data_IF_132680612945
#
_entry.id   IF_132680612945
#
_cell.length_a   1.000
_cell.length_b   1.000
_cell.length_c   1.000
_cell.angle_alpha   90.00
_cell.angle_beta   90.00
_cell.angle_gamma   90.00
#
_symmetry.space_group_name_H-M   'P 1'
#
loop_
_entity.id
_entity.type
_entity.pdbx_description
1 polymer ?
#
# COMPACT_ATOMS: atom_id res chain seq x y z
N UNK A 1 -2.27 -8.76 8.31
CA UNK A 1 -2.59 -7.70 7.19
C UNK A 1 -1.03 -7.02 7.07
N UNK A 2 -0.68 -7.07 6.29
CA UNK A 2 0.51 -6.00 5.43
C UNK A 2 0.13 -4.78 5.47
N UNK A 3 1.00 -3.23 5.03
CA UNK A 3 0.67 -2.14 5.60
C UNK A 3 1.62 -2.08 3.92
N UNK A 4 1.12 -0.98 3.11
CA UNK A 4 1.69 -0.12 2.53
C UNK A 4 2.73 1.38 2.63
N UNK A 5 3.65 1.74 2.38
CA UNK A 5 3.56 2.63 2.61
C UNK A 5 2.98 4.32 1.92
N UNK A 6 2.60 5.11 2.76
CA UNK A 6 1.51 5.93 2.66
C UNK A 6 2.34 7.42 2.66
N UNK A 7 2.20 8.21 1.36
CA UNK A 7 2.80 9.56 1.60
C UNK A 7 1.25 10.24 1.56
N UNK A 8 1.44 11.22 2.09
CA UNK A 8 -0.25 12.28 2.43
C UNK A 8 0.77 13.59 2.74
N UNK A 9 -0.41 14.29 1.58
CA UNK A 9 0.05 15.70 1.75
C UNK A 9 -1.22 16.41 2.37
N UNK A 10 -0.86 17.53 2.97
CA UNK A 10 -2.19 18.02 3.83
C UNK A 10 -2.41 19.45 2.61
N UNK A 11 -3.88 19.81 2.63
CA UNK A 11 -4.45 20.73 1.69
C UNK A 11 -3.48 22.08 1.44
N UNK A 12 -3.23 22.61 3.04
CA UNK A 12 -2.26 23.46 3.10
C UNK A 12 -1.24 23.67 2.52
N UNK A 13 -0.36 22.44 1.86
CA UNK A 13 0.96 22.20 1.10
C UNK A 13 0.48 22.08 -0.11
N UNK A 14 -0.78 21.32 -0.91
CA UNK A 14 -0.80 21.11 -2.12
C UNK A 14 -1.63 22.25 -2.77
N UNK A 15 -2.45 22.86 -2.01
CA UNK A 15 -3.49 24.01 -3.01
C UNK A 15 -4.64 23.14 -3.21
N UNK A 16 -4.59 22.05 -2.69
CA UNK A 16 -6.00 21.13 -3.53
C UNK A 16 -6.61 21.07 -1.67
N UNK A 17 -8.26 20.93 -2.41
CA UNK A 17 -9.43 21.33 -1.58
C UNK A 17 -9.81 19.87 -0.92
N UNK A 18 -8.60 18.84 -1.36
CA UNK A 18 -8.68 17.55 -0.51
C UNK A 18 -7.14 17.04 -0.06
N UNK A 19 -7.16 16.28 1.01
CA UNK A 19 -6.04 15.56 1.16
C UNK A 19 -5.40 14.58 0.30
N UNK A 20 -4.34 14.30 -0.03
CA UNK A 20 -3.85 13.96 -1.79
C UNK A 20 -2.54 12.79 -0.36
N UNK A 21 -3.21 11.70 -1.17
CA UNK A 21 -2.57 10.59 -0.48
C UNK A 21 -1.84 9.65 -1.77
N UNK A 22 -0.36 9.25 -1.85
CA UNK A 22 -0.28 8.12 -2.58
C UNK A 22 0.23 7.06 -1.61
N UNK A 23 -0.36 5.49 -2.09
CA UNK A 23 0.47 4.38 -1.50
C UNK A 23 1.75 3.72 -2.15
N UNK A 24 2.52 3.60 -2.11
CA UNK A 24 4.17 3.67 -2.24
C UNK A 24 4.23 2.08 -2.74
N UNK A 25 4.97 1.35 -2.97
CA UNK A 25 5.77 0.30 -3.10
C UNK A 25 4.81 -1.26 -2.53
N UNK A 26 5.71 -1.93 -2.21
CA UNK A 26 5.12 -2.93 -2.13
C UNK A 26 4.48 -3.58 -0.77
N UNK A 27 3.62 -4.34 -0.13
CA UNK A 27 3.12 -4.48 1.10
C UNK A 27 4.19 -4.90 2.08
N UNK A 28 4.45 -3.62 3.28
CA UNK A 28 5.41 -4.62 4.13
C UNK A 28 4.81 -5.59 4.71
N UNK A 29 5.65 -6.55 5.40
CA UNK A 29 4.73 -7.33 6.48
C UNK A 29 5.68 -7.18 7.92
N UNK A 30 6.35 -6.05 8.58
CA UNK A 30 6.57 -5.35 9.35
C UNK A 30 7.34 -3.70 9.03
N UNK A 31 7.09 -3.41 10.64
CA UNK A 31 7.49 -1.76 10.55
C UNK A 31 8.95 -1.31 10.26
N UNK A 32 9.70 -1.94 10.18
CA UNK A 32 11.26 -1.94 9.68
C UNK A 32 11.23 -1.80 8.34
N UNK A 33 10.80 -2.70 7.40
CA UNK A 33 10.45 -2.58 6.21
C UNK A 33 10.11 -1.34 5.66
N UNK A 34 8.89 -0.79 6.09
CA UNK A 34 8.19 0.43 5.25
C UNK A 34 8.89 1.85 6.07
N UNK A 35 10.15 1.33 7.08
CA UNK A 35 11.34 2.36 7.26
C UNK A 35 12.21 2.76 6.32
N UNK A 36 12.49 0.93 5.85
CA UNK A 36 13.99 0.81 5.11
C UNK A 36 13.18 1.44 3.53
N UNK A 37 11.37 0.94 3.48
CA UNK A 37 11.28 1.70 1.90
C UNK A 37 11.52 3.50 1.84
N UNK A 38 11.21 3.91 3.12
CA UNK A 38 10.97 5.20 3.43
C UNK A 38 12.22 6.19 3.29
N UNK A 39 13.33 5.49 4.09
CA UNK A 39 14.83 6.03 3.93
C UNK A 39 15.31 5.77 2.54
N UNK A 40 15.05 4.55 2.26
CA UNK A 40 15.51 4.79 0.48
C UNK A 40 14.82 6.06 -0.47
N UNK A 41 13.59 6.29 -0.34
CA UNK A 41 12.49 7.19 -1.57
C UNK A 41 13.09 8.82 -0.54
N UNK A 42 13.44 8.58 0.25
CA UNK A 42 14.02 10.29 1.26
C UNK A 42 15.29 10.34 0.46
N UNK A 43 16.36 9.30 0.60
CA UNK A 43 17.99 9.44 0.06
C UNK A 43 18.29 9.40 -1.41
N UNK A 44 16.92 9.17 -2.18
CA UNK A 44 16.86 9.36 -3.59
C UNK A 44 16.29 11.26 -4.14
N UNK A 45 15.25 11.04 -3.23
CA UNK A 45 14.92 12.54 -2.99
C UNK A 45 16.13 13.91 -2.78
N UNK A 46 16.46 13.61 -1.69
CA UNK A 46 17.39 14.48 -1.47
C UNK A 46 18.85 15.02 -1.54
N UNK A 47 19.46 13.14 -2.03
CA UNK A 47 20.95 13.08 -2.50
C UNK A 47 20.86 12.50 -4.05
N UNK A 48 19.65 12.02 -4.62
CA UNK A 48 19.43 11.86 -5.76
C UNK A 48 20.00 10.42 -6.60
N UNK A 49 19.84 10.16 -7.61
CA UNK A 49 19.76 8.46 -7.97
C UNK A 49 21.41 7.88 -7.33
N UNK A 50 22.09 8.65 -6.99
CA UNK A 50 23.69 7.97 -7.13
C UNK A 50 23.87 7.63 -5.01
N UNK A 51 22.53 8.19 -4.46
CA UNK A 51 22.90 7.90 -2.62
C UNK A 51 22.05 6.97 -2.48
N UNK A 52 21.22 5.78 -3.52
CA UNK A 52 20.61 4.68 -3.18
C UNK A 52 21.04 3.54 -4.15
N UNK A 53 21.33 2.28 -2.91
CA UNK A 53 21.44 1.14 -4.26
C UNK A 53 20.53 0.66 -5.25
N UNK A 54 21.00 0.39 -6.62
CA UNK A 54 20.51 0.06 -7.67
C UNK A 54 19.41 -1.13 -7.16
N UNK A 55 17.82 -1.00 -7.76
CA UNK A 55 16.88 -1.91 -7.13
C UNK A 55 17.67 -3.14 -8.36
N UNK A 56 17.35 -4.15 -7.82
CA UNK A 56 17.41 -5.49 -8.87
C UNK A 56 16.13 -5.47 -9.46
N UNK A 57 16.36 -4.89 -10.40
CA UNK A 57 14.95 -5.86 -11.59
C UNK A 57 14.98 -6.69 -11.79
N UNK A 58 14.38 -7.55 -11.00
CA UNK A 58 13.26 -9.19 -11.70
C UNK A 58 12.83 -9.12 -12.66
N UNK A 59 13.57 -10.25 -13.41
CA UNK A 59 13.75 -10.43 -14.88
C UNK A 59 11.63 -10.24 -15.75
N UNK A 60 11.44 -10.24 -16.58
CA UNK A 60 10.02 -9.68 -16.92
C UNK A 60 8.97 -10.73 -16.89
N UNK A 61 9.52 -11.69 -17.24
CA UNK A 61 8.90 -13.50 -16.89
C UNK A 61 8.44 -13.49 -15.31
N UNK A 62 7.43 -13.79 -15.09
CA UNK A 62 6.59 -14.53 -13.84
C UNK A 62 7.45 -15.77 -13.95
N UNK A 63 8.03 -16.08 -12.44
CA UNK A 63 8.17 -17.26 -12.67
C UNK A 63 7.29 -18.60 -12.32
N UNK A 64 7.33 -19.38 -13.11
CA UNK A 64 6.14 -20.45 -12.83
C UNK A 64 5.79 -20.87 -11.60
N UNK A 65 7.42 -21.52 -10.93
CA UNK A 65 6.97 -21.69 -9.32
C UNK A 65 6.39 -20.85 -8.98
N UNK A 66 6.59 -19.57 -9.30
CA UNK A 66 5.77 -18.62 -8.10
C UNK A 66 4.01 -18.03 -8.67
N UNK A 67 3.82 -18.57 -9.82
CA UNK A 67 2.68 -18.47 -9.90
C UNK A 67 1.57 -19.64 -9.76
N UNK A 68 2.52 -21.05 -9.52
CA UNK A 68 1.85 -21.82 -9.17
C UNK A 68 1.78 -21.83 -7.59
N UNK A 69 2.85 -21.43 -6.72
CA UNK A 69 3.35 -21.41 -5.05
C UNK A 69 2.22 -20.54 -4.61
N UNK A 70 1.30 -19.66 -4.96
CA UNK A 70 0.08 -19.32 -4.40
C UNK A 70 -0.85 -20.00 -4.50
N UNK A 71 -1.31 -20.93 -5.46
CA UNK A 71 -2.51 -22.23 -5.21
C UNK A 71 -2.11 -23.30 -4.01
N UNK A 72 -0.51 -23.58 -4.17
CA UNK A 72 -0.28 -24.46 -3.27
C UNK A 72 0.13 -23.82 -1.77
N UNK A 73 0.15 -22.71 -1.73
CA UNK A 73 0.71 -22.39 0.01
C UNK A 73 -0.24 -22.72 1.27
N UNK A 74 -1.47 -22.86 0.45
CA UNK A 74 -2.76 -23.64 1.49
C UNK A 74 -2.63 -24.86 1.92
N UNK A 75 -2.02 -25.60 0.70
CA UNK A 75 -2.23 -27.18 0.62
C UNK A 75 -1.19 -27.66 1.45
N UNK A 76 0.21 -26.97 1.36
CA UNK A 76 1.14 -27.80 2.61
C UNK A 76 1.24 -28.55 3.95
N UNK A 77 -0.35 -27.62 4.13
CA UNK A 77 -0.73 -28.15 5.61
C UNK A 77 -1.54 -29.54 5.60
N UNK A 78 -2.07 -29.86 4.42
CA UNK A 78 -3.06 -30.95 4.32
C UNK A 78 -2.05 -32.48 3.76
N UNK A 79 -0.43 -32.14 3.31
CA UNK A 79 -0.06 -33.22 3.37
C UNK A 79 0.73 -33.74 4.29
N UNK A 80 0.86 -33.03 5.07
CA UNK A 80 1.14 -33.54 6.64
C UNK A 80 0.55 -34.65 7.32
N UNK A 81 -1.03 -35.07 6.98
CA UNK A 81 -1.65 -35.92 7.38
C UNK A 81 -2.54 -36.40 6.30
N UNK A 82 -1.56 -37.26 5.40
CA UNK A 82 -2.40 -37.45 3.95
C UNK A 82 -2.54 -39.21 4.07
N UNK A 83 -4.05 -39.53 4.48
CA UNK A 83 -4.63 -40.87 3.89
C UNK A 83 -4.59 -40.77 2.63
N UNK A 84 -4.59 -42.29 2.33
CA UNK A 84 -4.31 -42.95 0.94
C UNK A 84 -5.42 -42.64 -0.02
N UNK A 85 -6.57 -42.30 0.47
CA UNK A 85 -7.52 -41.86 0.16
C UNK A 85 -7.29 -40.65 -0.91
N UNK A 86 -6.81 -39.55 0.21
CA UNK A 86 -6.41 -38.26 -0.06
C UNK A 86 -5.32 -37.86 -1.16
N UNK A 87 -4.60 -38.87 -1.17
CA UNK A 87 -3.56 -39.33 -2.44
C UNK A 87 -4.40 -39.58 -4.14
N UNK A 88 -5.00 -40.45 -3.53
CA UNK A 88 -5.93 -40.75 -4.88
C UNK A 88 -7.18 -39.65 -5.34
N UNK A 89 -7.56 -38.48 -4.41
CA UNK A 89 -8.76 -37.74 -4.29
C UNK A 89 -7.54 -36.58 -5.02
N UNK A 90 -6.39 -36.23 -4.53
CA UNK A 90 -5.28 -35.48 -5.11
C UNK A 90 -5.31 -35.79 -6.90
N UNK A 91 -4.96 -37.12 -7.09
CA UNK A 91 -4.49 -37.21 -8.45
C UNK A 91 -5.61 -36.99 -9.30
N UNK A 92 -6.90 -37.20 -9.09
CA UNK A 92 -8.23 -37.00 -9.91
C UNK A 92 -8.34 -35.51 -10.14
N UNK A 93 -7.95 -34.64 -9.19
CA UNK A 93 -7.93 -33.05 -9.14
C UNK A 93 -7.27 -32.26 -9.40
N UNK A 94 -5.45 -32.65 -9.41
CA UNK A 94 -4.41 -32.78 -10.31
C UNK A 94 -4.60 -31.99 -11.71
N UNK A 95 -5.06 -32.18 -12.39
CA UNK A 95 -5.00 -31.81 -13.43
C UNK A 95 -5.93 -30.74 -13.76
N UNK A 96 -7.13 -30.43 -13.02
CA UNK A 96 -7.54 -29.06 -12.48
C UNK A 96 -6.73 -27.84 -12.27
N UNK A 97 -5.65 -28.62 -10.56
CA UNK A 97 -4.93 -27.32 -10.70
C UNK A 97 -4.03 -27.17 -11.68
N UNK A 98 -3.42 -27.76 -12.60
CA UNK A 98 -2.44 -27.74 -13.50
C UNK A 98 -2.96 -26.83 -14.27
N UNK A 99 -4.25 -26.71 -14.89
CA UNK A 99 -4.52 -25.86 -16.03
C UNK A 99 -5.19 -25.10 -15.37
N UNK A 100 -5.87 -24.55 -14.14
CA UNK A 100 -5.69 -22.97 -13.38
C UNK A 100 -4.79 -23.01 -13.11
N UNK A 101 -3.47 -23.04 -12.51
CA UNK A 101 -1.93 -22.71 -12.41
C UNK A 101 -1.41 -21.92 -14.05
N UNK A 102 -1.93 -23.06 -15.20
CA UNK A 102 -0.91 -22.59 -16.67
C UNK A 102 -2.08 -21.07 -16.46
N UNK A 103 -3.00 -21.44 -16.89
CA UNK A 103 -4.30 -20.12 -16.96
C UNK A 103 -3.90 -18.76 -16.17
N UNK A 104 -3.71 -19.06 -14.87
CA UNK A 104 -3.11 -17.48 -13.68
C UNK A 104 -2.06 -17.42 -13.96
N UNK A 105 -0.57 -18.32 -14.75
CA UNK A 105 0.77 -18.28 -15.03
C UNK A 105 0.53 -17.37 -16.36
N UNK A 106 0.07 -18.10 -17.20
CA UNK A 106 -0.43 -17.11 -18.73
C UNK A 106 -1.25 -15.76 -18.67
N UNK A 107 -2.18 -15.53 -17.16
CA UNK A 107 -2.83 -14.50 -17.14
C UNK A 107 -1.74 -13.37 -16.34
N UNK A 108 -0.82 -13.56 -15.91
CA UNK A 108 0.45 -13.08 -15.25
C UNK A 108 1.48 -12.23 -16.57
N UNK A 109 1.49 -13.25 -17.29
CA UNK A 109 2.44 -13.09 -18.55
C UNK A 109 2.05 -11.98 -19.73
N UNK A 110 0.19 -11.80 -19.70
CA UNK A 110 -0.36 -11.18 -20.62
C UNK A 110 -0.59 -9.61 -19.44
N UNK A 111 -0.24 -9.82 -18.16
CA UNK A 111 -0.51 -8.48 -17.04
C UNK A 111 0.86 -7.62 -17.92
N UNK A 112 0.96 -6.72 -18.99
CA UNK A 112 2.14 -5.98 -19.11
C UNK A 112 2.64 -5.43 -17.81
N UNK A 113 3.90 -5.01 -17.56
CA UNK A 113 4.36 -3.94 -16.79
C UNK A 113 3.94 -2.77 -16.77
N UNK A 114 3.35 -2.01 -16.11
CA UNK A 114 3.00 -1.04 -16.00
C UNK A 114 3.97 0.27 -16.67
N UNK A 115 4.09 0.66 -17.86
CA UNK A 115 5.68 1.47 -18.18
C UNK A 115 4.78 2.50 -18.48
N UNK A 116 5.67 3.40 -17.45
CA UNK A 116 5.56 4.78 -16.79
C UNK A 116 5.78 6.02 -18.15
N UNK A 117 4.60 6.80 -18.14
CA UNK A 117 4.56 7.95 -19.38
C UNK A 117 6.24 8.51 -19.66
N UNK A 118 6.58 8.98 -20.48
CA UNK A 118 7.61 9.39 -20.57
C UNK A 118 8.30 10.70 -20.05
N UNK A 119 7.01 11.33 -19.54
CA UNK A 119 6.89 12.53 -18.66
C UNK A 119 7.55 12.24 -17.40
N UNK A 120 7.23 10.88 -17.28
CA UNK A 120 7.66 10.57 -15.46
C UNK A 120 9.11 9.97 -15.05
N UNK A 121 9.32 9.32 -16.57
CA UNK A 121 11.14 9.09 -16.77
C UNK A 121 11.94 9.54 -16.81
N UNK A 122 11.64 10.78 -17.71
CA UNK A 122 12.49 12.10 -17.53
C UNK A 122 12.20 13.03 -16.87
N UNK A 123 11.03 12.88 -15.97
CA UNK A 123 11.13 13.85 -14.71
C UNK A 123 12.03 13.49 -13.99
N UNK A 124 13.04 14.56 -13.00
CA UNK A 124 14.16 14.19 -12.27
C UNK A 124 16.10 13.79 -13.25
N UNK A 125 15.63 14.13 -14.71
CA UNK A 125 16.91 13.66 -15.06
C UNK A 125 17.44 15.04 -15.35
N UNK A 126 18.79 15.71 -14.85
CA UNK A 126 19.10 16.56 -14.88
C UNK A 126 19.13 17.56 -16.30
N UNK A 127 18.54 18.94 -16.32
CA UNK A 127 18.40 19.50 -17.17
C UNK A 127 16.88 19.41 -18.08
N UNK A 128 16.11 18.11 -17.63
CA UNK A 128 14.14 17.90 -17.64
C UNK A 128 13.75 18.93 -16.87
N UNK A 129 12.57 19.47 -17.49
CA UNK A 129 11.60 20.42 -16.59
C UNK A 129 11.12 19.48 -15.60
N UNK A 130 10.61 20.03 -14.28
CA UNK A 130 9.80 19.66 -13.58
C UNK A 130 8.61 19.65 -13.61
N UNK A 131 7.44 18.09 -13.65
CA UNK A 131 6.21 18.69 -13.88
C UNK A 131 5.47 19.46 -13.12
N UNK A 132 4.45 20.52 -13.61
CA UNK A 132 3.98 21.07 -12.95
C UNK A 132 3.59 20.48 -12.33
N UNK A 133 3.29 21.05 -10.66
CA UNK A 133 2.39 20.47 -9.61
C UNK A 133 1.02 20.46 -9.95
N UNK A 134 0.19 19.51 -9.74
CA UNK A 134 -1.53 19.37 -10.33
C UNK A 134 -2.00 20.55 -9.24
N UNK A 135 -3.15 20.98 -10.38
CA UNK A 135 -3.74 22.20 -9.78
C UNK A 135 -5.46 21.92 -9.72
N UNK A 136 -6.36 22.27 -9.05
CA UNK A 136 -7.39 22.03 -9.28
C UNK A 136 -7.66 22.84 -10.63
N UNK A 137 -7.46 23.50 -11.64
CA UNK A 137 -7.68 23.72 -13.05
C UNK A 137 -7.20 22.60 -13.60
N UNK A 138 -7.06 21.23 -13.28
CA UNK A 138 -7.04 20.30 -14.57
C UNK A 138 -7.34 19.20 -14.67
N UNK A 139 -8.70 18.99 -13.28
CA UNK A 139 -10.03 18.17 -13.58
C UNK A 139 -10.78 19.04 -14.38
N UNK A 140 -11.57 17.70 -15.13
CA UNK A 140 -13.41 18.31 -15.89
C UNK A 140 -13.81 19.62 -14.54
N UNK A 141 -14.48 20.38 -15.05
CA UNK A 141 -15.40 21.47 -14.23
C UNK A 141 -16.53 20.74 -13.40
N UNK A 142 -17.24 19.95 -13.70
CA UNK A 142 -17.80 19.10 -12.90
C UNK A 142 -17.51 18.42 -11.73
N UNK A 143 -15.98 18.01 -11.52
CA UNK A 143 -15.14 17.43 -10.71
C UNK A 143 -14.95 18.39 -9.51
N UNK A 144 -14.23 19.91 -10.80
CA UNK A 144 -13.64 20.72 -9.72
C UNK A 144 -14.59 21.65 -8.81
N UNK A 145 -16.30 21.62 -9.41
CA UNK A 145 -17.28 21.93 -8.39
C UNK A 145 -17.32 21.14 -7.14
N UNK A 146 -17.60 19.31 -7.39
CA UNK A 146 -17.90 18.62 -6.94
C UNK A 146 -16.37 18.69 -5.36
N UNK A 147 -15.25 19.09 -5.70
CA UNK A 147 -14.24 19.10 -5.04
C UNK A 147 -14.24 20.20 -3.91
N UNK A 148 -14.75 21.59 -4.64
CA UNK A 148 -14.92 23.06 -3.84
C UNK A 148 -15.88 22.51 -2.95
N UNK A 149 -17.02 21.79 -3.24
CA UNK A 149 -18.19 21.50 -2.16
C UNK A 149 -18.07 21.08 -1.36
N UNK A 150 -17.15 20.09 -1.40
CA UNK A 150 -16.55 19.01 -0.19
C UNK A 150 -15.14 19.72 0.33
N UNK A 151 -14.77 20.78 -0.01
CA UNK A 151 -13.55 21.29 0.60
C UNK A 151 -13.69 21.38 2.06
N UNK A 152 -14.91 21.91 3.02
CA UNK A 152 -15.09 21.89 4.01
C UNK A 152 -14.54 20.62 5.08
N UNK A 153 -14.89 19.60 4.66
CA UNK A 153 -14.64 18.26 5.05
C UNK A 153 -13.37 18.24 5.93
N UNK A 154 -12.11 18.87 4.50
CA UNK A 154 -10.99 18.80 4.80
C UNK A 154 -9.91 19.53 5.42
N UNK A 155 -10.33 20.86 5.73
CA UNK A 155 -10.73 22.04 6.36
C UNK A 155 -9.93 21.76 7.94
N UNK A 156 -8.47 21.61 8.32
CA UNK A 156 -8.44 22.02 10.04
C UNK A 156 -8.72 22.98 10.55
N UNK A 157 -10.81 22.37 11.03
CA UNK A 157 -11.45 23.66 12.14
C UNK A 157 -10.24 24.03 13.40
N UNK A 158 -9.91 24.94 13.53
CA UNK A 158 -8.87 25.37 14.60
C UNK A 158 -10.04 25.11 15.76
N UNK A 159 -10.00 23.92 16.51
CA UNK A 159 -10.60 23.01 17.88
C UNK A 159 -10.94 24.44 18.76
N UNK A 160 -11.69 24.57 19.24
CA UNK A 160 -11.91 25.41 20.64
C UNK A 160 -11.42 24.09 21.04
N UNK A 161 -10.56 23.99 22.15
CA UNK A 161 -10.25 22.83 22.91
C UNK A 161 -10.80 22.45 23.38
N UNK A 162 -11.47 21.16 23.72
CA UNK A 162 -12.68 20.64 24.41
C UNK A 162 -12.62 20.89 25.75
N UNK A 163 -13.48 21.81 26.34
CA UNK A 163 -13.15 22.16 27.69
C UNK A 163 -13.09 20.61 28.66
N UNK A 164 -12.14 20.90 29.54
CA UNK A 164 -11.51 19.33 30.28
C UNK A 164 -12.60 18.89 31.24
N UNK A 165 -13.63 17.73 31.07
CA UNK A 165 -14.26 17.39 31.68
C UNK A 165 -13.50 17.41 33.55
N UNK A 166 -14.32 18.39 34.18
CA UNK A 166 -13.46 17.84 35.63
C UNK A 166 -13.35 16.36 35.98
N UNK A 167 -12.35 15.73 36.38
CA UNK A 167 -11.82 14.25 37.19
C UNK A 167 -12.69 14.28 37.98
N UNK A 168 -13.75 13.09 38.12
CA UNK A 168 -14.69 12.40 38.73
C UNK A 168 -13.64 12.37 40.20
N UNK A 169 -13.20 12.87 41.27
CA UNK A 169 -12.35 12.49 42.26
C UNK A 169 -13.55 11.07 42.93
N UNK A 170 -13.39 10.25 42.77
CA UNK A 170 -13.78 8.74 43.44
C UNK A 170 -13.54 8.89 45.56
N UNK A 171 -14.46 9.11 45.61
CA UNK A 171 -14.39 9.07 47.10
C UNK A 171 -13.68 7.60 47.62
N UNK A 172 -12.70 8.04 49.12
CA UNK A 172 -12.37 6.70 49.86
C UNK A 172 -13.35 5.41 50.36
N UNK A 173 -13.42 4.14 49.55
CA UNK A 173 -14.26 3.08 50.13
C UNK A 173 -13.99 2.84 51.56
N UNK A 174 -14.78 2.81 52.34
CA UNK A 174 -15.06 3.25 54.21
C UNK A 174 -14.74 1.40 54.14
N UNK A 175 -13.42 1.00 54.69
CA UNK A 175 -13.34 -0.15 55.38
C UNK A 175 -14.35 -0.71 56.26
N UNK A 176 -14.97 -1.60 56.20
CA UNK A 176 -15.80 -2.32 56.90
C UNK A 176 -15.18 -3.41 57.88
N UNK A 177 -15.37 -3.03 59.16
CA UNK A 177 -14.39 -3.17 60.80
C UNK A 177 -15.76 -4.42 60.63
N UNK A 178 -15.05 -5.89 60.89
CA UNK A 178 -16.06 -7.06 61.30
C UNK A 178 -15.23 -8.23 61.94
N UNK A 179 -15.22 -8.05 63.04
CA UNK A 179 -14.51 -9.02 64.29
C UNK A 179 -13.21 -9.16 65.09
#
# INVERSE_FOLDING_TARGET
MGMRLGLVWHPSRTGLPHMEMALLGKQGQGGSELRDEWEFIRRYMEEGPHAVPRPRLSTQLPSPIQAFSAQFEGLGRFFRKSSWLFKVALLFVWPAFVIIGTGHWLSLLLCWRPRWPKVIREAGLPGKPVPPVTTLSDYPPAIQARLLANADRWQLKPGKRPAKKPRKRSAPQQANESD
#
